data_IF_442697072661
#
_entry.id   IF_442697072661
#
_cell.length_a   1.000
_cell.length_b   1.000
_cell.length_c   1.000
_cell.angle_alpha   90.00
_cell.angle_beta   90.00
_cell.angle_gamma   90.00
#
_symmetry.space_group_name_H-M   'P 1'
#
loop_
_entity.id
_entity.type
_entity.pdbx_description
1 polymer ?
#
# COMPACT_ATOMS: atom_id res chain seq x y z
N UNK A 1 19.07 -21.82 -19.18
CA UNK A 1 19.84 -20.89 -18.72
C UNK A 1 19.00 -19.49 -17.92
N UNK A 2 18.21 -18.93 -19.51
CA UNK A 2 16.96 -17.67 -19.29
C UNK A 2 15.89 -18.00 -18.20
N UNK A 3 15.17 -18.91 -17.86
CA UNK A 3 14.29 -19.40 -17.20
C UNK A 3 14.37 -19.13 -15.76
N UNK A 4 15.85 -19.32 -14.94
CA UNK A 4 16.08 -18.86 -13.71
C UNK A 4 16.38 -17.30 -13.61
N UNK A 5 16.88 -17.18 -14.53
CA UNK A 5 17.42 -15.39 -14.48
C UNK A 5 16.04 -14.55 -14.28
N UNK A 6 14.77 -14.66 -15.15
CA UNK A 6 13.32 -14.08 -15.14
C UNK A 6 12.70 -14.63 -13.97
N UNK A 7 12.87 -15.80 -13.00
CA UNK A 7 12.30 -15.92 -12.05
C UNK A 7 12.53 -15.34 -11.02
N UNK A 8 14.24 -15.14 -10.69
CA UNK A 8 14.94 -14.42 -9.49
C UNK A 8 14.53 -12.88 -9.86
N UNK A 9 14.64 -12.25 -11.31
CA UNK A 9 14.58 -11.11 -11.55
C UNK A 9 13.15 -10.80 -10.67
N UNK A 10 11.89 -11.39 -11.43
CA UNK A 10 10.55 -11.08 -11.20
C UNK A 10 10.45 -11.06 -9.16
N UNK A 11 11.28 -12.04 -8.75
CA UNK A 11 11.26 -12.24 -7.25
C UNK A 11 11.89 -10.36 -6.39
N UNK A 12 13.14 -10.20 -7.32
CA UNK A 12 13.66 -8.98 -7.13
C UNK A 12 12.69 -7.87 -7.45
N UNK A 13 12.16 -7.74 -7.79
CA UNK A 13 11.57 -6.71 -8.31
C UNK A 13 9.83 -6.66 -7.05
N UNK A 14 9.45 -8.39 -7.02
CA UNK A 14 8.46 -7.96 -5.93
C UNK A 14 8.92 -7.59 -4.51
N UNK A 15 10.25 -8.34 -4.55
CA UNK A 15 10.76 -7.62 -3.15
C UNK A 15 10.93 -6.11 -2.72
N UNK A 16 11.55 -5.24 -3.92
CA UNK A 16 11.37 -3.95 -4.10
C UNK A 16 10.07 -3.18 -3.72
N UNK A 17 9.28 -3.90 -4.70
CA UNK A 17 7.50 -3.43 -4.75
C UNK A 17 6.96 -3.12 -3.31
N UNK A 18 7.11 -4.69 -2.16
CA UNK A 18 6.68 -4.57 -1.22
C UNK A 18 7.17 -3.90 -0.28
N UNK A 19 8.19 -3.60 -0.23
CA UNK A 19 9.43 -2.51 0.81
C UNK A 19 9.29 -1.28 0.22
N UNK A 20 8.96 -0.54 -0.72
CA UNK A 20 8.45 0.68 -1.35
C UNK A 20 6.32 1.18 -0.58
N UNK A 21 5.71 -0.13 -1.02
CA UNK A 21 4.10 -0.57 -0.46
C UNK A 21 4.51 -0.32 1.43
N UNK A 22 5.41 -0.81 2.11
CA UNK A 22 5.81 -0.60 3.10
C UNK A 22 6.38 0.68 3.68
N UNK A 23 6.87 1.09 2.88
CA UNK A 23 7.78 2.39 2.91
C UNK A 23 6.00 3.54 2.67
N UNK A 24 5.45 3.80 1.94
CA UNK A 24 4.32 4.36 1.86
C UNK A 24 3.40 4.32 2.75
N UNK A 25 3.02 2.79 3.18
CA UNK A 25 2.00 2.69 4.24
C UNK A 25 2.66 3.28 5.59
N UNK A 26 4.22 3.31 5.70
CA UNK A 26 4.52 4.23 7.22
C UNK A 26 4.34 5.45 7.28
N UNK A 27 4.81 6.25 5.46
CA UNK A 27 4.42 7.36 5.82
C UNK A 27 2.79 8.34 5.88
N UNK A 28 1.98 6.90 5.21
CA UNK A 28 0.56 7.77 4.99
C UNK A 28 0.38 6.93 7.20
N UNK A 29 0.74 6.86 7.81
CA UNK A 29 0.77 6.20 8.80
C UNK A 29 0.80 7.72 9.82
N UNK A 30 2.44 8.02 9.56
CA UNK A 30 2.96 9.24 10.32
C UNK A 30 2.27 10.25 9.61
N UNK A 31 1.92 10.92 7.92
CA UNK A 31 1.54 12.37 8.19
C UNK A 31 -0.18 11.49 7.38
N UNK A 32 -0.89 11.61 8.56
CA UNK A 32 -2.23 11.69 8.64
C UNK A 32 -2.82 13.12 7.80
N UNK A 33 -3.21 13.14 6.59
CA UNK A 33 -3.82 14.46 6.11
C UNK A 33 -4.61 13.44 4.94
N UNK A 34 -6.02 13.99 4.76
CA UNK A 34 -6.48 13.47 3.47
C UNK A 34 -6.35 14.57 2.51
N UNK A 35 -6.14 14.28 1.07
CA UNK A 35 -5.48 15.33 0.33
C UNK A 35 -6.32 16.00 -0.16
N UNK A 36 -7.71 15.38 -0.49
CA UNK A 36 -8.86 16.00 -1.46
C UNK A 36 -9.87 17.04 -0.19
N UNK A 37 -8.74 17.51 1.17
CA UNK A 37 -9.69 18.41 1.80
C UNK A 37 -9.50 19.85 1.14
N UNK A 38 -8.39 19.98 -0.04
CA UNK A 38 -8.50 21.40 -0.97
C UNK A 38 -9.88 21.25 -1.98
N UNK A 39 -10.75 20.46 -1.86
CA UNK A 39 -11.52 19.88 -3.26
C UNK A 39 -13.08 20.29 -2.41
N UNK A 40 -13.57 21.58 -2.33
CA UNK A 40 -14.81 22.25 -1.83
C UNK A 40 -14.94 21.87 -0.13
N UNK A 41 -13.52 22.22 0.19
CA UNK A 41 -13.29 22.50 1.95
C UNK A 41 -13.57 24.07 1.75
N UNK A 42 -13.72 24.40 3.00
CA UNK A 42 -14.30 26.02 2.72
C UNK A 42 -12.76 26.64 4.07
N UNK A 43 -12.43 27.62 4.24
CA UNK A 43 -10.88 28.30 4.78
C UNK A 43 -11.94 28.61 5.76
N UNK A 44 -11.52 27.91 6.86
CA UNK A 44 -12.24 27.97 8.65
C UNK A 44 -11.02 29.09 9.10
N UNK A 45 -11.41 29.73 10.39
CA UNK A 45 -10.41 31.01 11.22
C UNK A 45 -9.52 29.46 11.87
N UNK A 46 -9.31 28.14 11.92
CA UNK A 46 -8.45 27.57 12.06
C UNK A 46 -7.55 26.41 11.34
N UNK A 47 -7.99 26.72 10.19
CA UNK A 47 -7.79 25.72 9.14
C UNK A 47 -8.86 25.23 8.15
N UNK A 48 -8.08 24.18 6.94
CA UNK A 48 -9.55 23.95 5.98
C UNK A 48 -10.80 23.28 6.36
N UNK A 49 -12.06 23.53 6.44
CA UNK A 49 -12.63 22.77 7.09
C UNK A 49 -13.47 21.87 5.72
N UNK A 50 -13.26 20.51 6.36
CA UNK A 50 -13.62 19.37 4.60
C UNK A 50 -15.32 19.13 4.37
N UNK A 51 -15.33 19.24 3.14
CA UNK A 51 -16.89 18.97 2.51
C UNK A 51 -17.07 17.87 3.18
N UNK A 52 -18.63 17.78 3.37
CA UNK A 52 -19.30 16.98 4.41
C UNK A 52 -19.22 15.27 3.46
N UNK A 53 -19.00 15.43 2.44
CA UNK A 53 -18.43 14.33 1.64
C UNK A 53 -17.39 13.72 1.55
N UNK A 54 -16.42 14.28 2.44
CA UNK A 54 -15.33 13.55 2.54
C UNK A 54 -14.84 12.97 4.34
N UNK A 55 -16.17 12.78 5.34
CA UNK A 55 -16.18 12.94 6.15
C UNK A 55 -15.72 11.02 6.01
N UNK A 56 -16.53 10.54 5.58
CA UNK A 56 -16.24 8.98 5.90
C UNK A 56 -14.52 8.61 5.33
N UNK A 57 -14.16 9.21 4.39
CA UNK A 57 -12.18 9.31 4.26
C UNK A 57 -11.77 9.63 5.14
N UNK A 58 -11.85 11.15 5.97
CA UNK A 58 -11.06 11.69 7.05
C UNK A 58 -11.59 10.16 8.80
N UNK A 59 -12.59 9.41 8.83
CA UNK A 59 -12.79 8.70 9.33
C UNK A 59 -11.55 7.21 9.34
N UNK A 60 -11.74 6.84 8.18
CA UNK A 60 -10.65 5.97 8.15
C UNK A 60 -9.18 6.00 7.55
N UNK A 61 -8.78 7.40 7.17
CA UNK A 61 -7.69 7.75 7.09
C UNK A 61 -6.70 8.89 8.30
N UNK A 62 -7.69 9.60 8.24
CA UNK A 62 -7.40 10.40 9.91
C UNK A 62 -7.67 9.86 11.28
N UNK A 63 -8.57 9.22 11.22
CA UNK A 63 -9.00 8.92 12.94
C UNK A 63 -8.40 7.31 13.37
N UNK A 64 -8.84 6.72 12.41
CA UNK A 64 -8.56 4.95 12.34
C UNK A 64 -8.16 4.62 10.85
N UNK A 65 -6.22 4.64 10.97
CA UNK A 65 -5.62 4.48 9.34
C UNK A 65 -5.53 3.11 9.45
N UNK A 66 -7.43 2.53 9.01
CA UNK A 66 -7.18 1.00 8.41
C UNK A 66 -6.47 0.74 7.27
N UNK A 67 -6.71 1.62 5.89
CA UNK A 67 -6.23 1.50 4.85
C UNK A 67 -4.65 1.32 4.91
N UNK A 68 -3.72 2.28 5.78
CA UNK A 68 -2.56 2.43 5.84
C UNK A 68 -2.32 0.69 6.49
N UNK A 69 -2.77 0.59 7.20
CA UNK A 69 -2.35 -0.78 8.57
C UNK A 69 -3.19 -1.46 7.18
N UNK A 70 -3.91 -1.84 6.44
CA UNK A 70 -4.04 -3.06 5.22
C UNK A 70 -2.90 -3.21 4.55
N UNK A 71 -2.60 -1.53 3.90
CA UNK A 71 -1.23 -1.76 3.01
C UNK A 71 0.05 -1.96 3.31
N UNK A 72 0.44 -1.43 4.50
CA UNK A 72 1.73 -2.23 5.44
C UNK A 72 2.20 -3.23 5.63
N UNK A 73 0.50 -4.85 5.98
CA UNK A 73 0.57 -5.79 6.23
C UNK A 73 0.77 -6.33 4.65
N UNK A 74 -0.33 -6.17 3.85
CA UNK A 74 0.10 -6.65 2.17
C UNK A 74 1.50 -6.66 1.81
N UNK A 75 2.51 -5.35 2.34
CA UNK A 75 4.09 -4.92 2.21
C UNK A 75 4.67 -5.99 2.74
N UNK A 76 4.20 -5.97 3.83
CA UNK A 76 4.74 -7.11 4.55
C UNK A 76 5.01 -8.72 4.65
N UNK A 77 3.46 -8.79 3.74
CA UNK A 77 3.38 -10.01 3.08
C UNK A 77 3.84 -10.63 2.44
N UNK A 78 4.22 -9.77 1.63
CA UNK A 78 5.21 -9.53 -0.02
C UNK A 78 6.41 -9.80 0.36
N UNK A 79 6.57 -9.53 1.27
CA UNK A 79 8.40 -9.25 1.42
C UNK A 79 8.48 -11.02 2.25
N UNK A 80 7.41 -11.33 3.04
CA UNK A 80 7.79 -12.70 3.61
C UNK A 80 7.59 -13.65 2.59
N UNK A 81 7.18 -13.02 1.25
CA UNK A 81 6.30 -14.65 0.61
C UNK A 81 7.97 -14.34 -0.47
N UNK A 82 8.48 -13.82 -0.69
CA UNK A 82 9.98 -13.60 -1.88
C UNK A 82 10.78 -13.99 -0.68
N UNK A 83 11.05 -13.63 0.86
CA UNK A 83 12.37 -13.77 1.22
C UNK A 83 12.60 -15.58 1.03
N UNK A 84 14.12 -15.70 0.73
CA UNK A 84 14.02 -17.55 0.95
C UNK A 84 14.90 -17.52 2.41
N UNK A 85 13.95 -17.48 3.10
CA UNK A 85 14.03 -18.41 4.48
C UNK A 85 13.13 -19.43 4.60
N UNK A 86 12.44 -19.80 3.79
CA UNK A 86 11.45 -21.05 3.69
C UNK A 86 11.58 -21.59 2.75
N UNK A 87 12.40 -22.25 1.47
CA UNK A 87 12.21 -22.64 0.18
C UNK A 87 11.56 -23.29 0.10
N UNK A 88 10.88 -23.95 1.02
CA UNK A 88 10.01 -25.34 0.69
C UNK A 88 8.69 -25.30 1.04
N UNK A 89 8.09 -24.14 1.29
CA UNK A 89 6.59 -23.56 1.17
C UNK A 89 6.00 -23.55 -0.01
N UNK A 90 5.05 -24.36 0.05
CA UNK A 90 4.07 -24.02 -1.11
C UNK A 90 3.71 -22.52 -1.88
N UNK A 91 3.76 -21.55 -1.00
CA UNK A 91 3.86 -20.21 -1.02
C UNK A 91 4.42 -19.42 -2.28
N UNK A 92 6.01 -20.41 -1.39
CA UNK A 92 7.11 -19.83 -2.41
C UNK A 92 7.22 -20.14 -3.38
N UNK A 93 6.79 -21.48 -4.07
CA UNK A 93 6.68 -21.69 -5.50
C UNK A 93 5.33 -21.47 -6.47
N UNK A 94 3.89 -21.09 -5.68
CA UNK A 94 3.47 -21.21 -6.47
C UNK A 94 3.20 -19.78 -7.36
N UNK A 95 3.67 -19.51 -8.55
CA UNK A 95 3.84 -18.25 -9.31
C UNK A 95 2.01 -17.61 -9.26
N UNK A 96 0.75 -18.53 -9.52
CA UNK A 96 -0.60 -18.38 -9.54
C UNK A 96 -1.12 -17.46 -8.26
N UNK A 97 -0.48 -18.26 -7.35
CA UNK A 97 -0.97 -16.93 -6.14
C UNK A 97 -0.57 -15.46 -5.70
N UNK A 98 0.90 -15.82 -6.11
CA UNK A 98 1.65 -14.66 -6.15
C UNK A 98 1.16 -13.32 -7.22
N UNK A 99 0.86 -13.79 -8.51
CA UNK A 99 0.27 -12.88 -9.68
C UNK A 99 -1.49 -12.46 -9.00
N UNK A 100 -2.24 -13.25 -7.94
CA UNK A 100 -3.19 -12.60 -7.35
C UNK A 100 -3.07 -11.81 -6.71
N UNK A 101 -2.23 -12.32 -5.81
CA UNK A 101 -1.64 -11.32 -4.46
C UNK A 101 -1.23 -10.24 -4.55
N UNK A 102 -0.47 -9.86 -5.54
CA UNK A 102 0.14 -8.99 -5.96
C UNK A 102 -0.57 -8.21 -6.56
N UNK A 103 -1.60 -8.10 -7.53
CA UNK A 103 -2.27 -7.85 -8.14
C UNK A 103 -3.67 -6.92 -7.10
N UNK A 104 -4.24 -8.13 -5.96
CA UNK A 104 -4.72 -7.04 -5.07
C UNK A 104 -3.65 -6.48 -4.39
N UNK A 105 -2.95 -6.57 -3.78
CA UNK A 105 -2.21 -5.52 -2.96
C UNK A 105 -1.61 -4.17 -3.91
N UNK A 106 -1.65 -4.62 -5.12
CA UNK A 106 -1.32 -3.40 -6.48
C UNK A 106 -2.67 -2.45 -6.51
N UNK A 107 -3.57 -2.78 -6.55
CA UNK A 107 -5.19 -2.57 -5.93
C UNK A 107 -5.23 -1.54 -4.57
N UNK A 108 -4.61 -2.34 -3.80
CA UNK A 108 -5.32 -1.60 -2.56
C UNK A 108 -4.38 -0.34 -2.16
N UNK A 109 -2.86 -0.99 -2.58
CA UNK A 109 -1.94 0.57 -2.48
C UNK A 109 -2.51 1.57 -3.72
N UNK A 110 -3.00 1.54 -5.27
CA UNK A 110 -3.13 2.16 -5.33
C UNK A 110 -4.38 3.03 -4.96
N UNK A 111 -5.65 2.51 -4.07
CA UNK A 111 -6.89 3.23 -3.48
C UNK A 111 -6.09 4.09 -2.44
N UNK A 112 -5.31 3.40 -1.50
CA UNK A 112 -4.39 4.13 -0.36
C UNK A 112 -3.68 5.36 -0.95
N UNK A 113 -2.77 4.97 -2.43
CA UNK A 113 -2.15 6.49 -2.83
C UNK A 113 -3.36 7.34 -3.49
N UNK A 114 -4.46 7.01 -4.11
CA UNK A 114 -5.28 7.46 -4.80
C UNK A 114 -5.48 8.68 -3.46
N UNK A 115 -5.68 8.40 -2.44
CA UNK A 115 -6.52 8.69 -1.02
C UNK A 115 -5.48 9.75 -0.31
N UNK A 116 -4.25 9.61 -1.00
CA UNK A 116 -2.85 9.83 -0.05
C UNK A 116 -2.00 10.61 -0.67
N UNK A 117 -1.96 10.91 -2.22
CA UNK A 117 -0.88 11.58 -3.05
C UNK A 117 -0.91 12.40 -3.62
N UNK A 118 -0.47 13.78 -2.60
CA UNK A 118 0.36 14.56 -3.29
C UNK A 118 0.96 15.23 -2.19
N UNK A 119 2.58 14.76 -1.91
CA UNK A 119 3.68 16.11 -1.67
C UNK A 119 3.52 17.06 -2.55
#
# INVERSE_FOLDING_TARGET
>A
MGNLIWSDWGRLVALTAGYWNLWGALWGIFYRKYLWDFVGGKLGPVGIIPPGFAAPFIQLIVKLPVIQGACAICGLLTVLFEWPVFPGTFLYRSLAFKVVFYSLSGVLAGISDFMSSYL
#
